data_IF_359335756942
#
_entry.id   IF_359335756942
#
_cell.length_a   1.000
_cell.length_b   1.000
_cell.length_c   1.000
_cell.angle_alpha   90.00
_cell.angle_beta   90.00
_cell.angle_gamma   90.00
#
_symmetry.space_group_name_H-M   'P 1'
#
loop_
_entity.id
_entity.type
_entity.pdbx_description
1 polymer ?
#
# COMPACT_ATOMS: atom_id res chain seq x y z
N UNK A 1 8.58 7.85 -15.39
CA UNK A 1 9.53 7.36 -14.71
C UNK A 1 8.51 7.90 -13.18
N UNK A 2 7.75 8.98 -13.59
CA UNK A 2 6.96 9.83 -12.38
C UNK A 2 5.51 9.43 -11.82
N UNK A 3 4.75 8.77 -13.38
CA UNK A 3 3.85 8.08 -13.39
C UNK A 3 3.71 6.73 -12.64
N UNK A 4 4.80 6.09 -12.57
CA UNK A 4 4.83 4.63 -11.80
C UNK A 4 5.06 4.85 -10.38
N UNK A 5 6.17 6.09 -10.27
CA UNK A 5 6.11 6.68 -8.85
C UNK A 5 5.00 6.90 -8.17
N UNK A 6 4.23 7.07 -8.44
CA UNK A 6 2.92 7.10 -7.94
C UNK A 6 2.32 6.22 -7.73
N UNK A 7 2.20 5.65 -8.51
CA UNK A 7 1.61 4.03 -8.34
C UNK A 7 2.09 3.17 -8.25
N UNK A 8 3.73 2.95 -7.60
CA UNK A 8 4.41 2.57 -6.74
C UNK A 8 3.83 2.42 -5.36
N UNK A 9 3.93 3.64 -5.02
CA UNK A 9 3.23 4.05 -3.47
C UNK A 9 1.65 3.44 -3.00
N UNK A 10 0.71 3.07 -4.29
CA UNK A 10 -0.04 2.69 -3.99
C UNK A 10 -0.19 1.65 -3.65
N UNK A 11 0.86 0.73 -4.68
CA UNK A 11 0.90 -0.95 -4.76
C UNK A 11 1.62 -0.86 -3.53
N UNK A 12 2.58 -0.41 -2.85
CA UNK A 12 3.40 -0.53 -1.47
C UNK A 12 2.05 -0.28 -0.30
N UNK A 13 1.10 0.36 -0.11
CA UNK A 13 0.10 0.58 0.66
C UNK A 13 -0.72 -0.59 0.56
N UNK A 14 -1.41 -1.30 -0.57
CA UNK A 14 -2.31 -1.93 -0.45
C UNK A 14 -1.02 -3.55 -0.56
N UNK A 15 -0.20 -3.88 -0.59
CA UNK A 15 0.89 -4.61 -0.43
C UNK A 15 0.82 -4.37 1.58
N UNK A 16 1.07 -3.33 2.05
CA UNK A 16 1.41 -3.48 3.65
C UNK A 16 0.24 -3.93 4.42
N UNK A 17 -1.27 -3.54 3.53
CA UNK A 17 -2.18 -3.63 4.05
C UNK A 17 -2.61 -5.27 3.96
N UNK A 18 -2.51 -6.07 2.70
CA UNK A 18 -2.77 -7.78 2.86
C UNK A 18 -1.84 -8.14 3.53
N UNK A 19 -0.63 -7.77 3.83
CA UNK A 19 0.60 -8.52 4.49
C UNK A 19 0.03 -8.12 5.81
N UNK A 20 -0.27 -7.39 6.57
CA UNK A 20 -0.21 -6.72 7.91
C UNK A 20 -1.94 -6.88 8.53
N UNK A 21 -2.68 -6.43 7.95
CA UNK A 21 -4.21 -6.81 7.98
C UNK A 21 -4.89 -7.26 7.55
N UNK A 22 -4.45 -8.25 6.43
CA UNK A 22 -5.45 -9.23 5.73
C UNK A 22 -6.50 -9.25 5.01
N UNK A 23 -6.47 -7.77 4.66
CA UNK A 23 -6.84 -7.29 3.75
C UNK A 23 -8.17 -8.11 2.65
N UNK A 24 -7.44 -8.58 2.04
CA UNK A 24 -7.96 -10.43 1.41
C UNK A 24 -9.14 -10.62 1.66
N UNK A 25 -9.60 -11.40 2.87
CA UNK A 25 -10.06 -12.12 3.64
C UNK A 25 -11.02 -10.94 4.95
N UNK A 26 -12.30 -10.64 4.37
CA UNK A 26 -13.07 -10.43 5.45
C UNK A 26 -13.90 -11.72 6.26
N UNK A 27 -13.27 -11.89 7.55
CA UNK A 27 -14.41 -12.99 8.19
C UNK A 27 -15.66 -13.17 8.83
N UNK A 28 -16.37 -11.42 8.15
CA UNK A 28 -17.89 -10.95 8.47
C UNK A 28 -18.51 -10.62 7.65
N UNK A 29 -19.51 -11.63 8.18
CA UNK A 29 -20.83 -11.85 6.79
C UNK A 29 -21.55 -10.63 6.66
N UNK A 30 -21.66 -9.80 5.51
CA UNK A 30 -22.42 -8.70 5.73
C UNK A 30 -21.55 -7.44 5.22
N UNK A 31 -21.92 -6.40 4.25
CA UNK A 31 -21.21 -5.49 3.74
C UNK A 31 -21.10 -4.17 5.16
N UNK A 32 -21.92 -4.14 5.43
CA UNK A 32 -21.71 -3.27 6.87
C UNK A 32 -20.59 -3.52 7.74
N UNK A 33 -20.37 -4.62 8.38
CA UNK A 33 -19.27 -4.98 8.81
C UNK A 33 -18.44 -5.16 8.05
N UNK A 34 -17.95 -5.41 6.64
CA UNK A 34 -16.76 -5.64 5.69
C UNK A 34 -16.51 -3.97 5.93
N UNK A 35 -17.38 -3.59 5.41
CA UNK A 35 -16.53 -1.91 5.47
C UNK A 35 -15.75 -1.26 7.03
N UNK A 36 -16.55 -1.33 7.66
CA UNK A 36 -15.75 -1.18 9.28
C UNK A 36 -14.47 -1.90 9.11
N UNK A 37 -14.29 -2.97 8.25
CA UNK A 37 -13.01 -3.63 9.17
C UNK A 37 -11.98 -2.94 7.79
N UNK A 38 -12.68 -2.60 6.63
CA UNK A 38 -11.63 -2.03 5.76
C UNK A 38 -11.40 -0.51 5.99
N UNK A 39 -12.94 0.79 6.80
CA UNK A 39 -12.14 1.56 7.88
C UNK A 39 -11.23 1.27 8.64
N UNK A 40 -11.37 0.44 9.27
CA UNK A 40 -10.66 0.25 10.87
C UNK A 40 -9.00 -0.12 10.25
N UNK A 41 -8.83 -0.87 8.78
CA UNK A 41 -7.36 -1.01 8.22
C UNK A 41 -7.07 0.02 7.81
N UNK A 42 -7.69 0.73 6.79
CA UNK A 42 -7.47 2.19 6.51
C UNK A 42 -6.75 2.82 7.49
N UNK A 43 -7.52 3.05 8.98
CA UNK A 43 -6.95 3.58 9.65
C UNK A 43 -5.53 3.43 10.45
N UNK A 44 -5.37 2.30 10.71
CA UNK A 44 -4.57 1.73 11.26
C UNK A 44 -3.07 1.82 10.46
N UNK A 45 -3.12 1.64 8.66
CA UNK A 45 -2.03 1.37 7.99
C UNK A 45 -1.83 3.29 8.53
N UNK A 46 -2.49 4.69 8.36
CA UNK A 46 -1.99 5.52 8.42
C UNK A 46 -1.31 5.75 10.06
N UNK A 47 -1.88 5.08 10.60
CA UNK A 47 -1.05 5.67 12.35
C UNK A 47 -0.34 4.39 11.85
N UNK A 48 0.27 3.58 11.54
CA UNK A 48 1.51 3.31 11.32
C UNK A 48 2.47 3.96 10.77
N UNK A 49 1.90 4.86 9.35
CA UNK A 49 2.85 5.38 8.79
C UNK A 49 3.45 6.69 9.55
N UNK A 50 2.13 7.23 10.39
CA UNK A 50 2.48 8.21 11.17
C UNK A 50 3.70 8.13 12.09
N UNK A 51 3.30 7.15 12.74
CA UNK A 51 4.40 6.61 14.33
C UNK A 51 5.71 6.45 12.90
N UNK A 52 5.91 5.82 12.07
CA UNK A 52 7.28 5.64 11.59
C UNK A 52 7.35 7.66 11.11
N UNK A 53 6.64 7.59 10.48
CA UNK A 53 7.08 9.66 10.39
C UNK A 53 8.22 10.11 11.86
N UNK A 54 6.82 10.34 12.85
CA UNK A 54 7.26 11.06 13.96
C UNK A 54 8.72 10.36 14.57
N UNK A 55 9.11 8.77 14.73
CA UNK A 55 10.07 7.89 14.76
C UNK A 55 11.24 7.85 14.11
N UNK A 56 11.06 9.26 12.76
CA UNK A 56 12.20 8.95 11.90
C UNK A 56 12.92 8.01 10.82
N UNK A 57 11.86 6.83 11.50
CA UNK A 57 11.91 5.70 11.05
C UNK A 57 12.15 6.09 9.42
N UNK A 58 13.14 5.77 8.27
CA UNK A 58 12.89 5.67 6.99
C UNK A 58 12.02 5.11 6.63
N UNK A 59 10.52 5.41 5.56
CA UNK A 59 10.08 4.59 4.72
C UNK A 59 10.54 3.50 4.24
N UNK A 60 10.34 2.19 3.88
CA UNK A 60 10.65 1.41 3.40
C UNK A 60 11.35 0.69 1.90
N UNK A 61 12.20 1.32 1.93
CA UNK A 61 12.67 1.28 0.76
C UNK A 61 11.71 0.96 -0.46
N UNK A 62 11.13 1.33 -0.96
CA UNK A 62 9.73 0.54 -2.15
C UNK A 62 10.71 -0.68 -3.08
N UNK A 63 10.31 -1.87 -2.66
CA UNK A 63 11.11 -2.49 -3.72
C UNK A 63 10.60 -2.48 -5.23
N UNK A 64 11.55 -2.08 -5.78
CA UNK A 64 11.13 -1.78 -7.49
C UNK A 64 10.73 -3.29 -8.22
N UNK A 65 9.47 -3.03 -8.34
CA UNK A 65 9.00 -4.93 -8.77
C UNK A 65 9.39 -4.73 -10.86
N UNK A 66 9.62 -5.81 -10.77
CA UNK A 66 10.11 -5.92 -12.53
C UNK A 66 9.14 -5.84 -13.57
N UNK A 67 8.12 -4.88 -13.33
CA UNK A 67 7.35 -4.46 -14.00
C UNK A 67 7.71 -2.71 -14.30
N UNK A 68 8.85 -2.23 -13.01
CA UNK A 68 9.74 -1.05 -13.79
C UNK A 68 10.41 -1.30 -15.10
N UNK A 69 11.02 -2.07 -14.94
CA UNK A 69 11.80 -2.63 -16.07
C UNK A 69 10.65 -3.01 -17.71
N UNK A 70 10.15 -2.85 -17.89
CA UNK A 70 9.10 -2.79 -19.03
C UNK A 70 8.26 -1.24 -19.70
N UNK A 71 8.09 -0.26 -17.76
CA UNK A 71 8.19 1.24 -18.38
C UNK A 71 9.07 1.90 -18.79
N UNK A 72 10.59 1.78 -18.23
CA UNK A 72 11.21 2.24 -18.83
C UNK A 72 11.86 2.27 -20.17
N UNK A 73 11.44 1.18 -21.16
CA UNK A 73 11.48 1.26 -22.80
C UNK A 73 10.19 2.55 -23.32
N UNK A 74 9.35 2.56 -22.66
CA UNK A 74 8.21 2.97 -23.46
C UNK A 74 8.44 4.70 -22.87
N UNK A 75 9.31 4.83 -21.99
CA UNK A 75 9.46 6.65 -21.86
C UNK A 75 10.85 6.73 -22.31
N UNK A 76 10.86 6.46 -23.55
CA UNK A 76 11.99 6.52 -24.07
C UNK A 76 11.50 6.94 -25.93
N UNK A 77 10.59 6.94 -25.99
CA UNK A 77 9.87 7.92 -27.15
C UNK A 77 8.76 9.14 -26.57
#
# INVERSE_FOLDING_TARGET
>A
GQQYAKRAGIEGTISQGVRRCRLRRTRYIGLAKTHLQHIVTAAALNFVRLSNWLAGIPLAKTRRSSFVRLMMPLAAH
#
